data_IF_684458589164
#
_entry.id   IF_684458589164
#
_cell.length_a   1.000
_cell.length_b   1.000
_cell.length_c   1.000
_cell.angle_alpha   90.00
_cell.angle_beta   90.00
_cell.angle_gamma   90.00
#
_symmetry.space_group_name_H-M   'P 1'
#
loop_
_entity.id
_entity.type
_entity.pdbx_description
1 polymer ?
#
# COMPACT_ATOMS: atom_id res chain seq x y z
N UNK A 1 16.32 10.45 0.12
CA UNK A 1 15.83 9.49 0.46
C UNK A 1 14.77 8.97 -0.44
N UNK A 2 15.32 7.61 0.40
CA UNK A 2 13.71 6.83 -0.11
C UNK A 2 12.99 6.19 0.31
N UNK A 3 11.74 5.95 0.71
CA UNK A 3 11.33 5.29 2.00
C UNK A 3 10.23 4.18 0.85
N UNK A 4 10.30 2.93 1.63
CA UNK A 4 9.33 1.66 1.34
C UNK A 4 8.39 1.44 1.98
N UNK A 5 7.05 1.36 1.06
CA UNK A 5 5.53 0.98 2.02
C UNK A 5 5.05 -0.07 1.35
N UNK A 6 4.93 -1.53 2.25
CA UNK A 6 4.16 -2.29 2.18
C UNK A 6 2.57 -1.92 2.94
N UNK A 7 2.05 -2.73 1.87
CA UNK A 7 0.36 -2.62 2.51
C UNK A 7 -0.20 -3.60 2.35
N UNK A 8 -0.41 -4.24 3.29
CA UNK A 8 -1.57 -5.42 3.62
C UNK A 8 -3.06 -4.98 3.79
N UNK A 9 -3.98 -5.55 3.48
CA UNK A 9 -5.08 -5.05 4.01
C UNK A 9 -5.94 -5.54 5.26
N UNK A 10 -5.22 -6.84 5.58
CA UNK A 10 -6.27 -7.69 7.09
C UNK A 10 -5.97 -6.18 8.43
N UNK A 11 -4.67 -5.85 8.64
CA UNK A 11 -4.42 -5.24 9.97
C UNK A 11 -5.02 -3.32 9.41
N UNK A 12 -5.75 -3.15 8.33
CA UNK A 12 -6.06 -2.16 8.37
C UNK A 12 -7.46 -1.45 9.17
N UNK A 13 -7.65 -0.29 9.50
CA UNK A 13 -8.70 0.17 10.03
C UNK A 13 -10.23 -0.20 9.52
N UNK A 14 -10.81 -0.78 10.91
CA UNK A 14 -12.38 -1.18 10.26
C UNK A 14 -12.17 -2.51 9.09
N UNK A 15 -11.24 -2.70 8.83
CA UNK A 15 -11.14 -4.34 8.06
C UNK A 15 -11.16 -5.21 9.03
N UNK A 16 -12.94 -5.88 9.24
CA UNK A 16 -13.35 -6.37 9.93
C UNK A 16 -13.70 -7.63 9.58
N UNK A 17 -13.75 -8.33 8.41
CA UNK A 17 -14.92 -9.22 7.72
C UNK A 17 -13.55 -9.56 6.57
N UNK A 18 -14.15 -11.20 5.91
CA UNK A 18 -13.52 -11.46 4.88
C UNK A 18 -14.04 -10.76 3.48
N UNK A 19 -15.34 -10.60 3.90
CA UNK A 19 -16.03 -9.28 3.11
C UNK A 19 -15.02 -7.98 2.42
N UNK A 20 -14.04 -7.33 2.88
CA UNK A 20 -13.64 -6.71 2.67
C UNK A 20 -11.94 -7.32 1.88
N UNK A 21 -11.63 -8.24 2.13
CA UNK A 21 -10.46 -9.18 1.86
C UNK A 21 -10.43 -9.56 0.14
N UNK A 22 -11.86 -9.76 -0.30
CA UNK A 22 -12.09 -10.55 -1.42
C UNK A 22 -12.92 -9.61 -2.76
N UNK A 23 -12.03 -9.74 -3.67
CA UNK A 23 -12.19 -8.61 -4.86
C UNK A 23 -14.35 -8.55 -4.68
N UNK A 24 -14.75 -9.93 -5.33
CA UNK A 24 -15.90 -9.71 -5.16
C UNK A 24 -16.72 -9.52 -3.93
N UNK A 25 -16.35 -9.29 -2.62
CA UNK A 25 -17.01 -9.02 -1.45
C UNK A 25 -17.49 -7.74 -1.60
N UNK A 26 -18.62 -7.66 -0.84
CA UNK A 26 -19.62 -6.07 -0.50
C UNK A 26 -19.03 -5.01 -0.14
N UNK A 27 -18.01 -5.82 0.88
CA UNK A 27 -17.23 -4.49 1.30
C UNK A 27 -15.73 -3.79 0.85
N UNK A 28 -15.60 -4.32 0.11
CA UNK A 28 -13.99 -4.81 -0.66
C UNK A 28 -13.62 -3.30 -1.18
N UNK A 29 -14.53 -2.90 -1.74
CA UNK A 29 -14.32 -1.26 -1.76
C UNK A 29 -13.83 -0.30 -1.26
N UNK A 30 -15.00 -0.60 0.15
CA UNK A 30 -14.48 0.27 1.71
C UNK A 30 -13.12 0.17 2.35
N UNK A 31 -12.52 -1.34 1.98
CA UNK A 31 -10.97 -1.73 2.04
C UNK A 31 -10.24 -0.89 1.52
N UNK A 32 -10.61 -0.91 -0.10
CA UNK A 32 -9.54 -0.01 -1.09
C UNK A 32 -9.22 1.54 -0.38
N UNK A 33 -10.78 2.02 -0.42
CA UNK A 33 -10.68 3.09 -0.13
C UNK A 33 -10.00 3.41 1.39
N UNK A 34 -9.77 2.57 2.37
CA UNK A 34 -9.58 2.92 3.38
C UNK A 34 -7.73 2.77 3.27
N UNK A 35 -7.43 1.53 2.53
CA UNK A 35 -6.09 1.06 2.45
C UNK A 35 -5.20 2.51 1.86
N UNK A 36 -5.80 3.09 0.70
CA UNK A 36 -5.69 4.02 0.21
C UNK A 36 -5.62 5.37 1.10
N UNK A 37 -6.55 5.84 1.96
CA UNK A 37 -6.25 7.12 2.63
C UNK A 37 -5.03 6.90 3.53
N UNK A 38 -5.41 5.96 4.65
CA UNK A 38 -4.15 5.68 5.21
C UNK A 38 -2.79 5.72 4.52
N UNK A 39 -2.24 5.45 3.28
CA UNK A 39 -1.32 4.74 2.82
C UNK A 39 -0.47 6.70 1.98
N UNK A 40 -1.78 7.17 1.56
CA UNK A 40 -1.62 8.87 1.27
C UNK A 40 -1.15 9.34 2.22
N UNK A 41 -2.18 9.50 3.59
CA UNK A 41 -1.61 10.02 4.73
C UNK A 41 -0.03 9.97 5.13
N UNK A 42 0.61 8.16 5.23
CA UNK A 42 1.68 8.38 5.39
C UNK A 42 3.29 8.80 4.09
N UNK A 43 2.47 8.25 3.18
CA UNK A 43 3.26 9.07 2.26
C UNK A 43 3.38 10.50 2.03
N UNK A 44 2.43 11.09 2.56
CA UNK A 44 2.36 12.81 2.93
C UNK A 44 3.36 13.07 3.63
N UNK A 45 3.50 12.38 4.93
CA UNK A 45 4.28 13.04 5.99
C UNK A 45 5.42 12.16 5.86
N UNK A 46 6.12 11.13 5.06
CA UNK A 46 7.58 10.81 4.67
C UNK A 46 7.83 11.70 3.59
N UNK A 47 6.97 12.73 2.76
CA UNK A 47 7.58 13.49 1.79
C UNK A 47 7.62 14.63 2.42
N UNK A 48 6.98 15.20 3.61
CA UNK A 48 7.08 16.25 4.27
C UNK A 48 8.31 16.30 5.27
N UNK A 49 8.73 14.65 5.46
CA UNK A 49 10.20 14.14 6.29
C UNK A 49 11.68 14.67 5.74
N UNK A 50 11.28 14.81 4.02
CA UNK A 50 12.62 14.58 3.12
C UNK A 50 12.73 13.45 2.36
N UNK A 51 11.64 12.80 1.98
CA UNK A 51 11.68 11.74 1.33
C UNK A 51 11.39 12.07 0.01
N UNK A 52 12.32 12.09 -0.66
CA UNK A 52 12.09 12.37 -2.44
C UNK A 52 11.52 11.61 -2.93
N UNK A 53 11.21 10.15 -3.00
CA UNK A 53 10.41 9.20 -3.75
C UNK A 53 9.88 7.95 -2.41
N UNK A 54 8.72 7.92 -2.55
CA UNK A 54 8.21 6.65 -1.54
C UNK A 54 7.65 5.26 -2.90
N UNK A 55 8.39 4.45 -2.77
CA UNK A 55 8.09 2.84 -3.28
C UNK A 55 6.88 2.43 -2.67
N UNK A 56 6.28 1.95 -3.14
CA UNK A 56 4.57 1.07 -2.44
C UNK A 56 4.23 0.26 -3.24
N UNK A 57 4.31 -1.04 -2.53
CA UNK A 57 4.32 -1.89 -2.78
C UNK A 57 2.65 -3.24 -2.01
N UNK A 58 1.86 -2.33 -3.17
CA UNK A 58 0.47 -2.96 -2.46
C UNK A 58 0.88 -4.51 -2.59
N UNK A 59 -0.16 -5.46 -1.46
CA UNK A 59 0.73 -6.72 -0.97
C UNK A 59 -0.34 -7.45 -0.23
N UNK A 60 -1.66 -7.28 -0.62
CA UNK A 60 -2.50 -8.22 -0.08
C UNK A 60 -2.78 -8.25 -1.13
N UNK A 61 -3.45 -10.55 -0.82
CA UNK A 61 -4.04 -10.90 -2.38
C UNK A 61 -3.05 -10.65 -3.58
N UNK A 62 -4.30 -10.17 -4.67
CA UNK A 62 -3.96 -10.08 -6.31
C UNK A 62 -2.96 -8.89 -5.98
N UNK A 63 -3.29 -8.05 -5.18
CA UNK A 63 -1.87 -7.34 -4.85
C UNK A 63 -2.36 -5.97 -5.84
N UNK A 64 -3.80 -5.59 -6.20
CA UNK A 64 -4.25 -4.70 -7.05
C UNK A 64 -5.39 -3.41 -6.05
N UNK A 65 -4.98 -3.87 -4.82
CA UNK A 65 -5.88 -3.06 -3.89
C UNK A 65 -5.68 -1.35 -3.86
N UNK A 66 -4.76 -0.91 -3.87
CA UNK A 66 -4.57 0.53 -3.81
C UNK A 66 -5.61 1.44 -5.26
N UNK A 67 -5.38 2.59 -4.88
CA UNK A 67 -6.11 3.21 -6.17
C UNK A 67 -5.14 4.11 -6.68
N UNK A 68 -4.54 3.58 -7.79
CA UNK A 68 -3.16 4.96 -8.62
C UNK A 68 -3.74 5.96 -8.90
N UNK A 69 -5.10 6.37 -9.45
CA UNK A 69 -5.43 7.31 -9.63
C UNK A 69 -4.95 8.69 -8.46
N UNK A 70 -4.95 8.38 -7.36
CA UNK A 70 -5.01 8.92 -6.07
C UNK A 70 -3.45 9.07 -5.78
N UNK A 71 -2.74 8.16 -6.20
CA UNK A 71 -1.10 8.64 -5.96
C UNK A 71 -0.48 9.54 -6.63
N UNK A 72 0.27 10.44 -5.37
CA UNK A 72 1.28 11.84 -6.11
C UNK A 72 2.11 11.51 -7.07
N UNK A 73 2.79 12.19 -7.95
CA UNK A 73 3.62 11.59 -8.68
C UNK A 73 5.00 11.90 -8.08
N UNK A 74 5.52 11.86 -7.22
CA UNK A 74 6.33 11.32 -6.39
C UNK A 74 6.38 10.49 -5.93
N UNK A 75 5.79 9.20 -5.81
CA UNK A 75 5.31 7.62 -5.40
C UNK A 75 5.61 6.40 -6.68
N UNK A 76 6.03 5.45 -6.25
CA UNK A 76 6.27 4.56 -7.18
C UNK A 76 5.50 3.07 -6.92
N UNK A 77 4.01 2.69 -7.33
CA UNK A 77 3.55 1.93 -7.20
C UNK A 77 3.78 0.68 -7.51
N UNK A 78 4.45 -0.68 -6.88
CA UNK A 78 4.16 -1.94 -7.08
C UNK A 78 3.21 -2.60 -7.15
N UNK A 79 2.46 -3.10 -8.61
CA UNK A 79 1.17 -4.00 -8.40
C UNK A 79 1.34 -5.59 -9.21
N UNK A 80 0.14 -6.05 -8.59
CA UNK A 80 -0.28 -7.39 -9.05
C UNK A 80 0.85 -8.36 -8.72
N UNK A 81 0.49 -9.75 -8.25
CA UNK A 81 0.46 -11.09 -8.45
C UNK A 81 0.43 -12.31 -9.46
N UNK A 82 1.48 -12.91 -9.58
CA UNK A 82 2.86 -13.01 -8.74
C UNK A 82 3.99 -12.15 -9.24
N UNK A 83 4.81 -11.35 -8.37
CA UNK A 83 6.16 -10.86 -8.22
C UNK A 83 7.42 -11.42 -7.31
N UNK A 84 8.20 -11.64 -8.07
CA UNK A 84 9.92 -11.37 -7.25
C UNK A 84 9.52 -10.81 -5.62
N UNK A 85 10.02 -11.26 -4.70
CA UNK A 85 10.08 -11.00 -3.36
C UNK A 85 8.39 -10.81 -2.80
N UNK A 86 7.35 -10.89 -3.66
CA UNK A 86 6.05 -10.68 -2.84
C UNK A 86 5.92 -9.65 -2.64
N UNK A 87 5.86 -9.02 -0.76
CA UNK A 87 5.09 -8.02 -0.24
C UNK A 87 6.20 -7.13 0.19
N UNK A 88 7.51 -7.38 -0.35
CA UNK A 88 8.93 -6.86 -0.10
C UNK A 88 9.32 -6.32 -1.67
N UNK A 89 8.36 -6.59 -2.53
CA UNK A 89 9.02 -6.64 -3.87
C UNK A 89 9.36 -4.32 -4.16
N UNK A 90 10.33 -4.07 -4.69
CA UNK A 90 10.96 -2.86 -4.77
C UNK A 90 11.16 -1.85 -3.62
N UNK A 91 11.52 -2.68 -2.43
CA UNK A 91 11.94 -2.09 -1.43
C UNK A 91 14.08 -1.94 -1.25
N UNK A 92 14.42 -2.39 -2.48
CA UNK A 92 15.81 -2.54 -3.09
C UNK A 92 15.85 -0.74 -2.93
N UNK A 93 17.25 -0.53 -2.31
CA UNK A 93 18.03 1.24 -2.04
C UNK A 93 16.94 1.99 -1.37
N UNK A 94 15.90 1.44 -0.48
CA UNK A 94 15.20 2.21 0.52
C UNK A 94 15.90 2.28 1.71
N UNK A 95 15.96 3.30 2.24
CA UNK A 95 16.70 3.87 3.62
C UNK A 95 15.87 3.40 4.75
N UNK A 96 14.46 3.00 4.43
CA UNK A 96 13.42 2.66 5.58
C UNK A 96 12.58 2.41 4.71
N UNK A 97 12.13 0.83 5.74
CA UNK A 97 10.49 0.29 5.54
C UNK A 97 9.27 0.39 6.37
N UNK A 98 8.42 0.79 5.96
CA UNK A 98 6.80 0.74 7.00
C UNK A 98 5.85 -0.15 6.67
N UNK A 99 5.68 -0.85 7.69
CA UNK A 99 4.53 -2.04 6.78
C UNK A 99 2.82 -1.67 7.71
N UNK A 100 2.56 -1.20 6.86
CA UNK A 100 0.45 -0.92 6.89
C UNK A 100 -0.37 -1.76 6.75
N UNK A 101 -1.43 -2.09 7.63
CA UNK A 101 -2.49 -2.89 7.64
C UNK A 101 -2.11 -4.21 7.77
N UNK A 102 -0.37 -4.61 8.82
CA UNK A 102 -0.30 -5.99 9.00
C UNK A 102 -0.43 -6.09 10.93
#
# INVERSE_FOLDING_TARGET
MRAFISVDLEGMPFVVSLEHLVEKGTLYKEARKIATEITLTVVEVLHNAGFGEVVIADSHGPMVNLLPEELPEYTYLVRGYPRPMAMVAGAEKCDVALFLGY
#
